data_IF_813908752541
#
_entry.id   IF_813908752541
#
_cell.length_a   1.000
_cell.length_b   1.000
_cell.length_c   1.000
_cell.angle_alpha   90.00
_cell.angle_beta   90.00
_cell.angle_gamma   90.00
#
_symmetry.space_group_name_H-M   'P 1'
#
loop_
_entity.id
_entity.type
_entity.pdbx_description
1 polymer ?
#
# COMPACT_ATOMS: atom_id res chain seq x y z
N UNK A 1 1.22 -14.60 14.46
CA UNK A 1 0.38 -13.38 14.45
C UNK A 1 -0.85 -13.61 13.29
N UNK A 2 -1.62 -13.42 13.45
CA UNK A 2 -2.97 -13.30 12.13
C UNK A 2 -2.52 -11.61 12.03
N UNK A 3 -2.02 -11.91 9.99
CA UNK A 3 -2.25 -11.15 9.08
C UNK A 3 -3.16 -11.16 8.71
N UNK A 4 -3.68 -9.30 8.29
CA UNK A 4 -4.73 -9.12 8.10
C UNK A 4 -4.25 -8.51 6.56
N UNK A 5 -4.86 -8.75 5.50
CA UNK A 5 -4.85 -7.34 4.18
C UNK A 5 -6.01 -7.17 4.12
N UNK A 6 -6.31 -6.22 3.75
CA UNK A 6 -7.16 -5.41 3.08
C UNK A 6 -7.49 -4.69 1.38
N UNK A 7 -7.50 -5.31 0.45
CA UNK A 7 -7.90 -4.65 -0.77
C UNK A 7 -8.87 -3.63 -0.74
N UNK A 8 -8.32 -2.22 -1.72
CA UNK A 8 -9.32 -1.32 -2.35
C UNK A 8 -9.31 -1.32 -3.49
N UNK A 9 -10.20 -2.16 -4.48
CA UNK A 9 -10.98 -2.23 -5.98
C UNK A 9 -10.46 -4.09 -6.12
N UNK A 10 -10.15 -4.49 -7.55
CA UNK A 10 -10.23 -5.82 -8.05
C UNK A 10 -8.67 -5.90 -8.08
N UNK A 11 -8.37 -6.44 -6.80
CA UNK A 11 -6.90 -6.99 -6.38
C UNK A 11 -7.13 -8.07 -6.63
N UNK A 12 -5.71 -9.29 -7.55
CA UNK A 12 -5.51 -10.73 -7.44
C UNK A 12 -4.53 -10.69 -6.86
N UNK A 13 -4.56 -11.48 -5.63
CA UNK A 13 -3.38 -12.29 -4.34
C UNK A 13 -3.54 -12.94 -4.82
N UNK A 14 -1.91 -13.36 -4.94
CA UNK A 14 -1.40 -14.77 -5.34
C UNK A 14 0.20 -14.76 -4.12
N UNK A 15 0.09 -15.85 -3.32
CA UNK A 15 0.75 -15.77 -2.47
C UNK A 15 1.93 -16.81 -2.80
N UNK A 16 2.94 -16.57 -2.53
CA UNK A 16 4.52 -17.46 -2.82
C UNK A 16 4.76 -17.73 -1.40
N UNK A 17 4.53 -19.51 -1.06
CA UNK A 17 5.70 -20.17 0.45
C UNK A 17 6.96 -19.79 -0.39
N UNK A 18 7.66 -19.13 0.76
CA UNK A 18 9.44 -19.53 0.58
C UNK A 18 9.89 -19.92 2.16
N UNK A 19 11.22 -20.71 1.88
CA UNK A 19 11.48 -21.32 2.83
C UNK A 19 11.95 -20.33 4.17
N UNK A 20 11.76 -20.36 5.12
CA UNK A 20 12.45 -19.50 6.16
C UNK A 20 13.56 -19.42 6.56
N UNK A 21 14.80 -19.74 5.98
CA UNK A 21 15.99 -19.85 6.16
C UNK A 21 16.05 -18.54 4.90
N UNK A 22 15.89 -18.50 3.47
CA UNK A 22 15.63 -17.29 2.45
C UNK A 22 14.80 -16.44 2.67
N UNK A 23 13.62 -16.42 3.83
CA UNK A 23 13.01 -15.10 3.99
C UNK A 23 13.41 -14.20 5.15
N UNK A 24 14.57 -14.94 6.06
CA UNK A 24 15.27 -14.21 6.94
C UNK A 24 16.36 -13.23 6.49
N UNK A 25 16.80 -13.14 4.93
CA UNK A 25 17.26 -12.12 4.01
C UNK A 25 16.53 -10.70 3.96
N UNK A 26 15.38 -11.28 3.85
CA UNK A 26 14.48 -10.10 3.34
C UNK A 26 14.41 -8.77 4.93
N UNK A 27 14.50 -9.67 6.22
CA UNK A 27 14.67 -8.96 7.28
C UNK A 27 13.25 -8.75 7.76
N UNK A 28 13.03 -8.66 9.39
CA UNK A 28 12.05 -8.99 10.24
C UNK A 28 11.25 -7.52 10.02
N UNK A 29 11.21 -6.77 9.05
CA UNK A 29 9.67 -5.74 8.58
C UNK A 29 9.35 -6.26 7.78
N UNK A 30 8.22 -5.87 7.61
CA UNK A 30 6.80 -6.03 6.17
C UNK A 30 7.05 -4.88 5.41
N UNK A 31 7.33 -4.95 4.23
CA UNK A 31 7.40 -3.98 2.99
C UNK A 31 6.65 -3.67 2.24
N UNK A 32 6.56 -2.75 1.15
CA UNK A 32 5.96 -3.12 -0.27
C UNK A 32 6.92 -2.71 -1.21
N UNK A 33 7.34 -3.18 -2.12
CA UNK A 33 8.22 -3.32 -3.09
C UNK A 33 7.26 -3.57 -4.82
N UNK A 34 7.63 -3.14 -5.57
CA UNK A 34 7.14 -3.10 -6.98
C UNK A 34 7.51 -4.15 -7.67
N UNK A 35 6.92 -4.88 -8.76
CA UNK A 35 7.11 -6.20 -9.37
C UNK A 35 7.71 -5.74 -10.67
N UNK A 36 8.90 -5.99 -10.67
CA UNK A 36 9.80 -5.93 -11.92
C UNK A 36 9.09 -7.12 -12.88
N UNK A 37 9.23 -6.72 -14.58
CA UNK A 37 9.18 -7.50 -15.46
C UNK A 37 9.50 -8.93 -15.10
N UNK A 38 10.66 -9.30 -14.55
CA UNK A 38 11.38 -10.07 -14.56
C UNK A 38 10.43 -11.30 -13.01
N UNK A 39 10.37 -10.03 -11.91
CA UNK A 39 10.11 -10.69 -10.66
C UNK A 39 8.47 -11.54 -10.85
N UNK A 40 7.77 -10.39 -11.89
CA UNK A 40 6.40 -11.46 -12.11
C UNK A 40 6.44 -12.29 -13.14
N UNK A 41 6.93 -12.73 -13.82
CA UNK A 41 7.46 -13.97 -14.63
C UNK A 41 7.90 -15.58 -13.55
N UNK A 42 8.65 -14.55 -12.50
CA UNK A 42 9.34 -15.75 -11.60
C UNK A 42 8.26 -16.02 -10.73
N UNK A 43 7.45 -14.96 -10.15
CA UNK A 43 6.22 -15.44 -9.55
C UNK A 43 5.00 -16.10 -10.15
N UNK A 44 5.20 -15.97 -11.29
CA UNK A 44 4.15 -17.01 -12.37
C UNK A 44 4.46 -17.87 -12.28
N UNK A 45 6.13 -18.93 -12.80
CA UNK A 45 6.50 -19.89 -12.82
C UNK A 45 6.77 -21.05 -11.43
N UNK A 46 6.47 -19.88 -10.12
CA UNK A 46 7.01 -20.81 -8.80
C UNK A 46 5.35 -21.19 -8.64
N UNK A 47 4.43 -20.56 -8.79
CA UNK A 47 3.19 -20.66 -8.54
C UNK A 47 2.23 -22.09 -9.48
N UNK A 48 3.42 -21.90 -10.48
CA UNK A 48 3.04 -23.87 -11.79
C UNK A 48 3.78 -24.45 -11.63
N UNK A 49 4.22 -24.47 -10.13
CA UNK A 49 5.14 -26.27 -9.86
C UNK A 49 4.28 -26.83 -8.54
N UNK A 50 4.23 -28.56 -9.15
CA UNK A 50 3.36 -28.93 -8.13
C UNK A 50 3.46 -28.76 -7.05
N UNK A 51 2.54 -28.96 -5.73
CA UNK A 51 3.15 -29.31 -4.61
C UNK A 51 4.11 -30.06 -3.54
N UNK A 52 4.78 -29.65 -3.05
CA UNK A 52 6.33 -30.38 -2.31
C UNK A 52 6.25 -32.27 -2.40
N UNK A 53 4.88 -32.60 -2.48
CA UNK A 53 4.48 -34.17 -1.97
C UNK A 53 4.72 -34.84 -3.26
N UNK A 54 5.01 -34.49 -4.50
CA UNK A 54 5.63 -35.18 -5.58
C UNK A 54 6.03 -34.56 -6.82
N UNK A 55 7.08 -33.95 -6.31
CA UNK A 55 8.19 -33.11 -7.14
C UNK A 55 9.75 -33.86 -6.73
N UNK A 56 10.02 -34.41 -8.16
CA UNK A 56 11.70 -35.10 -8.32
C UNK A 56 12.63 -33.96 -8.40
N UNK A 57 14.07 -34.41 -8.34
CA UNK A 57 14.69 -34.08 -8.03
C UNK A 57 15.20 -32.60 -8.98
N UNK A 58 14.64 -32.70 -10.35
CA UNK A 58 14.88 -31.60 -10.58
C UNK A 58 13.83 -30.50 -10.87
N UNK A 59 12.62 -30.74 -10.09
CA UNK A 59 11.90 -29.65 -9.56
C UNK A 59 12.27 -29.16 -8.62
N UNK A 60 13.04 -29.61 -7.47
CA UNK A 60 13.10 -29.23 -6.31
C UNK A 60 13.97 -28.55 -6.98
N UNK A 61 15.21 -28.56 -7.91
CA UNK A 61 16.65 -27.69 -8.40
C UNK A 61 15.60 -26.35 -8.61
N UNK A 62 14.72 -26.44 -9.25
CA UNK A 62 14.39 -25.71 -10.28
C UNK A 62 13.21 -24.61 -9.17
N UNK A 63 12.67 -25.16 -8.03
CA UNK A 63 11.80 -24.30 -7.14
C UNK A 63 12.78 -23.86 -6.19
N UNK A 64 14.19 -24.25 -5.86
CA UNK A 64 14.96 -23.94 -5.27
C UNK A 64 15.79 -22.16 -6.26
N UNK A 65 16.18 -22.68 -7.44
CA UNK A 65 16.58 -21.63 -8.33
C UNK A 65 15.75 -20.29 -8.76
N UNK A 66 13.88 -20.70 -8.46
CA UNK A 66 13.58 -19.58 -8.80
C UNK A 66 12.86 -18.87 -7.04
N UNK A 67 13.02 -19.29 -6.04
CA UNK A 67 12.94 -18.64 -4.89
C UNK A 67 14.21 -17.77 -4.76
N UNK A 68 15.23 -18.14 -4.80
CA UNK A 68 16.21 -17.28 -4.74
C UNK A 68 16.69 -16.19 -5.75
N UNK A 69 16.14 -16.63 -7.09
CA UNK A 69 15.90 -15.23 -8.10
C UNK A 69 14.42 -14.52 -7.62
N UNK A 70 13.76 -14.58 -7.12
CA UNK A 70 12.51 -13.64 -6.76
C UNK A 70 12.90 -13.09 -5.49
N UNK A 71 13.72 -13.47 -4.83
CA UNK A 71 13.97 -12.88 -3.44
C UNK A 71 15.30 -11.93 -3.27
N UNK A 72 15.97 -12.10 -4.83
CA UNK A 72 17.23 -10.71 -5.04
C UNK A 72 16.41 -9.74 -5.84
N UNK A 73 15.42 -9.95 -7.09
CA UNK A 73 14.56 -9.13 -6.94
C UNK A 73 13.58 -8.32 -6.28
N UNK A 74 13.29 -8.87 -5.17
CA UNK A 74 12.60 -8.37 -4.09
C UNK A 74 13.35 -7.56 -3.57
N UNK A 75 14.66 -7.46 -3.09
CA UNK A 75 15.89 -6.77 -2.28
C UNK A 75 16.61 -5.51 -3.38
N UNK A 76 16.13 -5.98 -4.66
CA UNK A 76 16.59 -4.92 -6.05
C UNK A 76 15.91 -3.97 -6.43
N UNK A 77 14.33 -4.59 -5.91
CA UNK A 77 12.73 -3.52 -6.04
C UNK A 77 12.94 -2.36 -5.16
N UNK A 78 12.61 -0.92 -5.74
CA UNK A 78 11.82 -0.02 -5.00
C UNK A 78 11.39 0.10 -4.10
N UNK A 79 11.74 0.14 -2.86
CA UNK A 79 10.86 0.41 -1.72
C UNK A 79 9.72 1.10 -2.16
N UNK A 80 8.22 1.28 -2.20
CA UNK A 80 7.47 2.01 -2.47
C UNK A 80 6.57 2.22 -0.92
N UNK A 81 6.81 3.58 -0.23
CA UNK A 81 5.93 3.98 1.20
C UNK A 81 4.40 4.13 0.54
N UNK A 82 3.84 3.31 0.13
CA UNK A 82 2.09 3.03 0.39
C UNK A 82 1.10 2.50 1.37
N UNK A 83 2.45 2.58 2.34
CA UNK A 83 1.52 2.18 3.80
C UNK A 83 0.75 3.43 4.16
N UNK A 84 -0.73 2.97 4.66
CA UNK A 84 -1.23 3.98 5.10
C UNK A 84 -1.28 3.63 6.83
N UNK A 85 -0.60 3.63 7.55
CA UNK A 85 -0.65 3.38 9.24
C UNK A 85 -1.96 3.49 9.78
N UNK A 86 -2.32 2.37 10.31
CA UNK A 86 -3.80 2.48 10.91
C UNK A 86 -3.74 2.59 12.65
N UNK A 87 -4.36 3.10 13.47
CA UNK A 87 -4.88 3.60 14.60
C UNK A 87 -5.29 2.02 14.92
N UNK A 88 -4.47 1.82 16.22
CA UNK A 88 -5.59 0.61 16.92
C UNK A 88 -6.45 0.95 17.84
N UNK A 89 -7.04 2.16 18.51
CA UNK A 89 -7.85 3.00 18.93
C UNK A 89 -9.35 2.72 17.70
N UNK A 90 -9.98 2.14 18.34
CA UNK A 90 -11.09 1.74 17.95
C UNK A 90 -11.91 2.68 17.11
N UNK A 91 -12.20 4.21 17.97
CA UNK A 91 -12.95 4.93 17.75
C UNK A 91 -12.13 6.00 16.63
N UNK A 92 -10.72 5.76 16.55
CA UNK A 92 -10.34 6.34 15.38
C UNK A 92 -10.10 5.99 13.95
N UNK A 93 -10.50 4.09 13.91
CA UNK A 93 -10.60 3.25 13.11
C UNK A 93 -11.79 3.58 12.71
N UNK A 94 -12.83 3.82 13.25
CA UNK A 94 -14.29 4.11 12.40
C UNK A 94 -14.26 5.83 11.88
N UNK A 95 -13.31 6.35 12.45
CA UNK A 95 -13.23 7.88 11.52
C UNK A 95 -12.04 7.59 10.56
N UNK A 96 -11.20 6.56 10.46
CA UNK A 96 -10.31 6.69 9.23
C UNK A 96 -10.98 5.70 8.57
N UNK A 97 -11.69 4.66 8.64
CA UNK A 97 -12.87 3.99 7.43
C UNK A 97 -13.79 5.19 7.07
N UNK A 98 -14.40 6.17 7.77
CA UNK A 98 -15.19 7.13 6.83
C UNK A 98 -14.36 7.82 6.42
N UNK A 99 -13.34 8.22 6.71
CA UNK A 99 -12.63 8.98 5.84
C UNK A 99 -12.23 8.66 4.12
N UNK A 100 -11.89 7.11 4.53
CA UNK A 100 -11.23 6.34 3.37
C UNK A 100 -12.94 6.08 2.25
N UNK A 101 -13.94 6.24 2.80
CA UNK A 101 -15.21 5.93 2.09
C UNK A 101 -15.34 7.61 1.64
N UNK A 102 -15.02 8.45 2.18
CA UNK A 102 -15.27 9.82 1.65
C UNK A 102 -13.95 10.60 1.55
N UNK A 103 -13.11 10.12 0.44
CA UNK A 103 -12.14 10.56 0.02
C UNK A 103 -12.03 12.38 -0.44
N UNK A 104 -13.30 12.48 -0.89
CA UNK A 104 -13.40 13.65 -1.95
C UNK A 104 -13.88 15.09 -0.47
N UNK A 105 -14.83 14.95 1.05
CA UNK A 105 -15.21 15.71 1.22
C UNK A 105 -14.22 15.12 3.12
N UNK A 106 -13.60 16.23 3.12
CA UNK A 106 -13.00 15.94 4.62
C UNK A 106 -13.56 16.71 5.62
N UNK A 107 -14.02 16.44 6.38
CA UNK A 107 -14.55 17.09 7.78
C UNK A 107 -13.24 17.83 8.76
N UNK A 108 -14.65 19.35 9.08
CA UNK A 108 -13.12 19.82 10.04
C UNK A 108 -12.56 18.93 10.96
N UNK A 109 -11.42 19.54 11.81
CA UNK A 109 -11.03 18.77 12.99
C UNK A 109 -12.02 18.74 13.91
N UNK A 110 -12.60 19.71 14.26
CA UNK A 110 -13.88 19.89 15.11
C UNK A 110 -14.63 19.08 15.15
N UNK A 111 -15.73 18.67 14.16
CA UNK A 111 -16.23 17.59 13.64
C UNK A 111 -15.78 16.26 13.74
N UNK A 112 -14.41 16.10 13.28
CA UNK A 112 -13.93 14.34 13.58
C UNK A 112 -13.57 14.53 15.19
N UNK A 113 -13.54 15.39 16.15
CA UNK A 113 -13.26 15.53 17.38
C UNK A 113 -14.21 15.42 18.84
N UNK A 114 -15.32 16.39 17.72
CA UNK A 114 -16.90 15.79 18.25
C UNK A 114 -17.39 14.43 18.37
N UNK A 115 -17.22 13.58 16.64
CA UNK A 115 -17.30 12.63 16.65
C UNK A 115 -16.81 11.50 17.76
N UNK A 116 -15.60 11.56 18.26
CA UNK A 116 -15.42 10.64 19.51
C UNK A 116 -15.20 10.90 20.54
N UNK A 117 -16.11 12.59 20.97
CA UNK A 117 -15.87 12.84 22.06
C UNK A 117 -14.71 13.88 22.90
N UNK A 118 -14.13 14.19 22.00
CA UNK A 118 -12.59 14.99 22.35
C UNK A 118 -12.37 15.94 21.62
N UNK A 119 -11.44 17.15 22.57
CA UNK A 119 -11.01 18.04 21.58
C UNK A 119 -9.77 17.83 20.65
N UNK A 120 -10.31 18.84 19.77
CA UNK A 120 -9.08 18.40 18.26
C UNK A 120 -7.33 18.92 18.98
N UNK A 121 -7.48 19.25 20.10
CA UNK A 121 -6.04 19.16 20.91
C UNK A 121 -5.45 17.67 20.90
N UNK A 122 -6.63 16.99 21.56
CA UNK A 122 -6.58 15.51 22.19
C UNK A 122 -6.44 14.53 20.83
N UNK A 123 -7.23 15.04 19.62
CA UNK A 123 -7.46 14.34 18.74
C UNK A 123 -6.42 14.21 17.70
N UNK A 124 -5.51 15.66 17.76
CA UNK A 124 -4.27 15.54 17.10
C UNK A 124 -3.19 14.80 17.69
N UNK A 125 -3.03 14.68 19.08
CA UNK A 125 -2.24 14.54 19.93
C UNK A 125 -2.31 13.07 19.54
N UNK A 126 -3.53 12.42 19.42
CA UNK A 126 -3.62 10.78 19.96
C UNK A 126 -3.30 10.12 18.25
N UNK A 127 -3.83 10.92 17.23
CA UNK A 127 -3.62 10.61 16.01
C UNK A 127 -1.94 9.97 15.88
N UNK A 128 -1.58 11.15 16.49
CA UNK A 128 0.09 10.85 16.22
C UNK A 128 0.95 9.65 17.04
N UNK A 129 0.18 9.76 18.09
CA UNK A 129 0.60 8.70 18.96
C UNK A 129 0.05 7.23 18.23
N UNK A 130 -1.37 7.19 18.01
CA UNK A 130 -1.29 5.53 17.08
C UNK A 130 -1.24 5.37 15.80
N UNK A 131 -0.68 6.48 15.03
CA UNK A 131 -0.22 6.27 13.47
C UNK A 131 1.16 6.87 13.45
N UNK A 132 1.97 7.37 14.16
CA UNK A 132 3.18 8.17 13.64
C UNK A 132 2.87 9.21 12.83
N UNK A 133 1.82 9.35 12.52
CA UNK A 133 1.48 10.68 11.39
C UNK A 133 0.95 12.06 12.33
N UNK A 134 0.68 13.13 11.63
CA UNK A 134 -0.39 14.27 12.05
C UNK A 134 -1.00 13.83 10.88
N UNK A 135 -2.83 13.84 11.40
CA UNK A 135 -3.47 14.17 10.77
C UNK A 135 -3.98 14.39 9.41
N UNK A 136 -3.01 15.81 9.00
CA UNK A 136 -3.12 16.47 8.02
C UNK A 136 -2.42 15.16 6.77
N UNK A 137 -0.87 14.27 7.32
CA UNK A 137 -0.17 13.43 6.45
C UNK A 137 -0.92 12.85 6.38
N UNK A 138 -1.79 11.81 7.16
CA UNK A 138 -2.32 10.92 6.92
C UNK A 138 -3.38 10.88 6.44
N UNK A 139 -4.15 12.27 6.10
CA UNK A 139 -4.95 12.15 4.50
C UNK A 139 -4.29 12.38 3.22
N UNK A 140 -2.78 12.77 3.45
CA UNK A 140 -2.41 13.45 2.82
C UNK A 140 -2.06 11.68 2.17
N UNK A 141 -1.77 10.81 2.95
CA UNK A 141 -0.97 9.51 2.55
C UNK A 141 -2.28 8.78 1.48
N UNK A 142 -3.45 8.84 2.71
CA UNK A 142 -4.55 7.86 2.22
C UNK A 142 -5.03 8.95 0.57
N UNK A 143 -4.69 9.97 0.41
CA UNK A 143 -5.08 10.38 -1.04
C UNK A 143 -3.94 10.04 -2.22
N UNK A 144 -2.91 9.58 -1.70
CA UNK A 144 -1.66 9.50 -2.65
C UNK A 144 -1.85 8.04 -2.66
N UNK A 145 -2.20 7.02 -1.96
CA UNK A 145 -2.66 5.50 -2.38
C UNK A 145 -3.90 5.20 -3.36
N UNK A 146 -5.12 6.35 -2.74
CA UNK A 146 -6.23 6.58 -3.59
C UNK A 146 -6.14 6.99 -5.24
N UNK A 147 -5.48 8.13 -5.08
CA UNK A 147 -4.79 8.14 -6.53
C UNK A 147 -3.98 7.56 -7.42
N UNK A 148 -2.90 6.50 -6.54
CA UNK A 148 -2.58 5.43 -7.69
C UNK A 148 -3.59 4.38 -8.37
N UNK A 149 -4.43 4.11 -7.35
CA UNK A 149 -5.40 3.18 -7.93
C UNK A 149 -6.30 3.74 -8.74
N UNK A 150 -6.71 5.39 -8.88
CA UNK A 150 -7.18 6.08 -9.75
C UNK A 150 -6.38 5.98 -11.35
N UNK A 151 -5.10 6.37 -10.88
CA UNK A 151 -4.11 6.72 -12.25
C UNK A 151 -4.36 5.46 -12.97
N UNK A 152 -4.17 4.12 -12.30
CA UNK A 152 -3.77 2.69 -12.80
C UNK A 152 -5.61 2.80 -13.80
N UNK A 153 -6.48 3.57 -12.98
CA UNK A 153 -7.98 2.66 -13.63
C UNK A 153 -7.63 4.20 -15.00
N UNK A 154 -6.98 4.94 -15.40
CA UNK A 154 -6.95 5.55 -16.28
C UNK A 154 -7.40 6.97 -16.11
N UNK A 155 -7.89 7.34 -15.05
CA UNK A 155 -8.40 8.55 -14.48
C UNK A 155 -7.48 10.04 -15.29
N UNK A 156 -7.99 11.16 -15.45
CA UNK A 156 -7.33 12.19 -16.05
C UNK A 156 -6.85 12.69 -14.50
N UNK A 157 -6.04 13.75 -14.53
CA UNK A 157 -5.43 14.54 -13.17
C UNK A 157 -6.71 15.21 -12.44
N UNK A 158 -7.40 16.20 -13.58
CA UNK A 158 -8.34 16.81 -13.27
C UNK A 158 -9.35 16.03 -12.79
N UNK A 159 -9.77 15.24 -12.89
CA UNK A 159 -11.07 13.94 -12.11
C UNK A 159 -10.13 13.89 -11.13
N UNK A 160 -9.04 12.80 -10.64
CA UNK A 160 -8.45 12.77 -9.44
C UNK A 160 -8.08 14.00 -8.71
N UNK A 161 -8.07 14.66 -8.82
CA UNK A 161 -8.05 16.28 -7.97
C UNK A 161 -9.42 16.45 -7.74
N UNK A 162 -10.36 16.57 -8.51
CA UNK A 162 -12.23 17.10 -7.89
C UNK A 162 -12.61 15.59 -7.28
N UNK A 163 -12.10 14.29 -7.24
CA UNK A 163 -12.67 12.92 -6.25
C UNK A 163 -12.19 13.15 -5.27
N UNK A 164 -10.90 13.71 -4.90
CA UNK A 164 -10.15 13.66 -3.74
C UNK A 164 -10.30 14.66 -3.23
N UNK A 165 -11.47 16.17 -3.28
CA UNK A 165 -11.46 17.43 -2.63
C UNK A 165 -10.30 18.49 -2.90
N UNK A 166 -9.59 18.90 -4.32
CA UNK A 166 -8.77 19.33 -4.45
C UNK A 166 -9.31 20.00 -5.38
N UNK A 167 -9.40 21.62 -5.51
CA UNK A 167 -9.55 22.72 -5.99
C UNK A 167 -8.85 22.94 -7.41
N UNK A 168 -7.45 22.27 -8.09
CA UNK A 168 -6.98 21.86 -9.06
C UNK A 168 -6.20 20.46 -8.87
N UNK A 169 -6.18 20.50 -10.76
CA UNK A 169 -5.27 19.47 -11.01
C UNK A 169 -3.46 19.85 -10.45
N UNK A 170 -3.11 21.00 -10.38
CA UNK A 170 -1.93 21.60 -10.28
C UNK A 170 -1.98 21.43 -8.61
N UNK A 171 -3.00 21.75 -7.58
CA UNK A 171 -2.54 21.12 -6.33
C UNK A 171 -2.70 19.74 -5.63
N UNK A 172 -3.14 19.31 -6.71
CA UNK A 172 -3.63 17.91 -6.13
C UNK A 172 -1.70 17.05 -6.99
N UNK A 173 -1.45 17.58 -7.98
CA UNK A 173 0.05 17.28 -8.21
C UNK A 173 1.03 17.78 -7.83
N UNK A 174 1.04 19.50 -7.02
CA UNK A 174 2.50 19.12 -6.04
C UNK A 174 1.75 18.86 -5.02
N UNK A 175 0.76 18.29 -4.18
CA UNK A 175 0.83 17.77 -3.11
C UNK A 175 1.24 16.26 -3.09
N UNK A 176 0.78 15.24 -4.70
CA UNK A 176 1.61 14.11 -4.86
C UNK A 176 3.47 14.47 -4.95
N UNK A 177 3.45 14.97 -5.63
CA UNK A 177 5.07 15.29 -6.02
C UNK A 177 5.73 15.45 -4.76
N UNK A 178 5.04 15.95 -3.37
CA UNK A 178 5.65 16.52 -2.17
C UNK A 178 5.91 14.80 -1.29
N UNK A 179 4.88 14.44 -1.36
CA UNK A 179 4.26 13.30 -0.59
C UNK A 179 5.10 11.84 -1.56
N UNK A 180 5.33 11.82 -2.95
CA UNK A 180 6.17 10.28 -3.44
C UNK A 180 7.05 10.86 -4.50
N UNK A 181 8.00 12.12 -4.48
CA UNK A 181 8.82 12.69 -4.47
C UNK A 181 8.51 12.97 -6.55
N UNK A 182 7.75 12.34 -7.02
CA UNK A 182 7.35 12.17 -8.06
C UNK A 182 5.79 12.84 -8.91
N UNK A 183 6.22 13.23 -10.33
CA UNK A 183 5.16 13.91 -10.43
C UNK A 183 3.84 12.61 -10.62
N UNK A 184 2.51 12.84 -10.91
CA UNK A 184 1.50 11.97 -11.12
C UNK A 184 1.51 11.05 -12.28
N UNK A 185 1.89 11.58 -13.31
CA UNK A 185 2.15 10.50 -14.73
C UNK A 185 3.77 10.54 -14.67
N UNK A 186 4.67 11.05 -13.73
CA UNK A 186 5.87 10.07 -13.70
C UNK A 186 5.83 8.71 -12.85
N UNK A 187 5.24 8.98 -11.96
CA UNK A 187 4.64 8.03 -10.95
C UNK A 187 3.59 6.39 -12.03
N UNK A 188 2.79 7.37 -13.13
CA UNK A 188 2.44 6.12 -13.47
C UNK A 188 3.32 5.28 -14.44
N UNK A 189 3.86 5.59 -15.30
CA UNK A 189 4.95 5.40 -16.08
C UNK A 189 5.73 3.97 -15.02
N UNK A 190 6.21 3.84 -13.82
CA UNK A 190 6.66 3.37 -13.19
C UNK A 190 5.82 2.19 -12.72
N UNK A 191 4.18 2.70 -12.81
CA UNK A 191 2.89 1.82 -12.11
C UNK A 191 2.49 0.75 -13.20
N UNK A 192 3.14 1.00 -14.40
CA UNK A 192 2.69 0.22 -15.29
C UNK A 192 3.00 -1.61 -15.12
N UNK A 193 3.25 -1.57 -13.98
CA UNK A 193 3.88 -3.13 -13.70
C UNK A 193 3.33 -3.58 -12.42
N UNK A 194 2.05 -3.59 -12.50
CA UNK A 194 1.00 -4.53 -11.16
C UNK A 194 0.50 -3.68 -9.76
N UNK A 195 -0.59 -4.54 -9.43
CA UNK A 195 -1.65 -4.41 -8.66
C UNK A 195 -1.15 -4.34 -7.19
N UNK A 196 -1.88 -2.96 -6.56
CA UNK A 196 -1.68 -2.61 -5.01
C UNK A 196 -2.18 -2.95 -4.17
N UNK A 197 -2.17 -3.56 -3.05
CA UNK A 197 -2.31 -4.13 -1.95
C UNK A 197 -1.96 -2.86 -0.74
N UNK A 198 -3.29 -2.74 -0.34
CA UNK A 198 -3.41 -1.78 0.89
C UNK A 198 -2.85 -3.04 2.18
N UNK A 199 -1.75 -2.72 2.91
CA UNK A 199 -1.65 -3.59 3.68
C UNK A 199 -2.03 -2.98 5.49
N UNK A 200 -3.32 -3.66 6.27
CA UNK A 200 -3.61 -3.10 7.41
C UNK A 200 -2.53 -3.14 8.28
N UNK A 201 -1.28 -2.68 9.05
CA UNK A 201 -1.00 -3.10 9.90
C UNK A 201 -1.95 -3.15 11.40
N UNK A 202 -2.56 -4.44 12.02
CA UNK A 202 -2.75 -4.84 13.42
C UNK A 202 -2.54 -5.47 14.02
N UNK A 203 -1.63 -5.59 15.58
CA UNK A 203 -1.19 -6.38 16.10
C UNK A 203 -2.09 -7.77 16.86
#
# INVERSE_FOLDING_TARGET
MPHKFVATGNVLLKTVLVSEAESETLGKVCFMTGISPLLRELLIAINQLPPSQSTTDKQQLRFSALETLILQEIKMGVKMSLELPWPNDERLQQLCENLLNNQGYLPTLDNLADKINVSSRTLMRLFVKETGLTFRHWVQQMHVISAVTLLDDGYSLTKIAHRLGYASAESFGNMFKRRTGYSPGKFTRRLTMHDYAITRQMI
#
